data_IF_074717782052
#
_entry.id   IF_074717782052
#
_cell.length_a   1.000
_cell.length_b   1.000
_cell.length_c   1.000
_cell.angle_alpha   90.00
_cell.angle_beta   90.00
_cell.angle_gamma   90.00
#
_symmetry.space_group_name_H-M   'P 1'
#
loop_
_entity.id
_entity.type
_entity.pdbx_description
1 polymer ?
#
# COMPACT_ATOMS: atom_id res chain seq x y z
N UNK A 1 -21.68 -1.56 -0.13
CA UNK A 1 -20.17 -1.86 0.37
C UNK A 1 -19.54 -1.68 -0.58
N UNK A 2 -19.48 -1.69 -1.76
CA UNK A 2 -18.55 -1.73 -3.30
C UNK A 2 -17.59 -0.19 -2.87
N UNK A 3 -18.21 0.71 -2.54
CA UNK A 3 -17.39 1.87 -2.51
C UNK A 3 -16.20 2.18 -0.91
N UNK A 4 -16.58 1.35 -0.68
CA UNK A 4 -15.57 0.64 1.00
C UNK A 4 -14.42 0.19 1.08
N UNK A 5 -14.11 -0.65 -0.03
CA UNK A 5 -12.95 -1.88 -0.48
C UNK A 5 -12.35 -1.09 -1.84
N UNK A 6 -12.87 -0.09 -2.33
CA UNK A 6 -12.02 0.69 -3.90
C UNK A 6 -10.92 1.84 -3.29
N UNK A 7 -11.20 1.87 -1.86
CA UNK A 7 -10.47 3.15 -1.49
C UNK A 7 -8.80 2.21 -0.60
N UNK A 8 -9.36 1.18 -0.43
CA UNK A 8 -8.12 0.30 0.21
C UNK A 8 -6.75 0.30 -0.31
N UNK A 9 -6.62 0.22 -2.20
CA UNK A 9 -5.30 0.64 -3.00
C UNK A 9 -5.02 1.87 -3.12
N UNK A 10 -5.49 3.11 -2.74
CA UNK A 10 -4.95 4.59 -2.45
C UNK A 10 -4.83 4.94 -1.07
N UNK A 11 -4.63 3.96 -0.41
CA UNK A 11 -5.07 4.23 1.15
C UNK A 11 -4.37 3.25 1.72
N UNK A 12 -4.02 2.19 1.18
CA UNK A 12 -3.30 1.23 1.82
C UNK A 12 -1.56 1.92 1.15
N UNK A 13 -1.12 2.10 0.89
CA UNK A 13 0.05 2.79 0.59
C UNK A 13 0.15 3.90 1.57
N UNK A 14 -0.71 4.22 2.53
CA UNK A 14 -1.06 5.07 3.70
C UNK A 14 -1.55 3.68 5.42
N UNK A 15 -1.84 2.87 5.06
CA UNK A 15 -2.59 1.86 5.91
C UNK A 15 -2.19 0.09 6.02
N UNK A 16 -1.40 -0.25 7.01
CA UNK A 16 -1.28 -1.36 7.98
C UNK A 16 -0.01 -1.61 8.21
N UNK A 17 0.14 -1.77 9.45
CA UNK A 17 0.90 -3.10 10.38
C UNK A 17 0.18 -2.57 11.77
N UNK A 18 -0.46 -4.04 12.59
CA UNK A 18 -0.91 -4.23 13.40
C UNK A 18 0.01 -5.54 14.33
N UNK A 19 -0.46 -4.75 15.58
CA UNK A 19 1.14 -5.87 17.06
C UNK A 19 -0.06 -4.98 18.01
N UNK A 20 -0.38 -6.22 19.14
CA UNK A 20 -0.89 -5.74 20.30
C UNK A 20 0.32 -6.23 21.28
N UNK A 21 0.16 -5.76 22.94
CA UNK A 21 0.47 -6.42 23.95
C UNK A 21 0.49 -5.03 25.21
N UNK A 22 -0.78 -5.11 26.09
CA UNK A 22 -0.95 -4.28 26.88
C UNK A 22 0.37 -4.11 27.90
N UNK A 23 0.80 -2.98 29.02
CA UNK A 23 -1.03 -2.71 29.57
C UNK A 23 -0.35 -1.21 30.23
N UNK A 24 -1.63 0.36 29.14
CA UNK A 24 -1.74 1.09 30.31
C UNK A 24 -3.26 1.30 29.56
N UNK A 25 -4.31 2.02 30.03
CA UNK A 25 -5.30 1.70 29.69
C UNK A 25 -6.02 2.84 27.78
N UNK A 26 -4.94 3.61 27.97
CA UNK A 26 -4.65 4.45 26.62
C UNK A 26 -3.78 3.63 25.35
N UNK A 27 -2.61 2.39 26.11
CA UNK A 27 -1.92 1.29 24.74
C UNK A 27 -3.13 0.24 24.59
N UNK A 28 -4.40 -0.03 25.03
CA UNK A 28 -5.24 -1.20 24.56
C UNK A 28 -6.03 -1.12 23.79
N UNK A 29 -6.04 0.28 23.38
CA UNK A 29 -6.94 0.79 22.13
C UNK A 29 -6.23 0.69 20.79
N UNK A 30 -6.98 0.45 20.03
CA UNK A 30 -6.18 0.10 18.36
C UNK A 30 -6.06 1.60 18.13
N UNK A 31 -5.00 1.99 17.51
CA UNK A 31 -4.51 2.92 17.18
C UNK A 31 -5.11 3.97 16.19
N UNK A 32 -5.59 3.32 14.88
CA UNK A 32 -6.80 3.93 14.12
C UNK A 32 -8.19 4.80 14.74
N UNK A 33 -8.54 3.90 16.00
CA UNK A 33 -9.88 4.27 17.14
C UNK A 33 -9.48 5.51 17.23
N UNK A 34 -8.32 5.96 17.83
CA UNK A 34 -7.89 6.90 18.93
C UNK A 34 -7.17 8.10 18.01
N UNK A 35 -6.36 7.93 16.91
CA UNK A 35 -6.27 8.83 16.04
C UNK A 35 -7.23 9.06 14.89
N UNK A 36 -8.75 8.65 14.35
CA UNK A 36 -9.29 9.00 13.51
C UNK A 36 -9.79 10.20 13.25
N UNK A 37 -9.44 11.02 12.27
CA UNK A 37 -10.28 12.40 12.27
C UNK A 37 -11.95 12.32 12.39
N UNK A 38 -12.54 13.28 12.23
CA UNK A 38 -13.68 13.32 12.36
C UNK A 38 -14.64 13.26 11.05
N UNK A 39 -14.93 12.58 11.18
CA UNK A 39 -15.70 12.01 9.36
C UNK A 39 -15.07 11.47 8.42
N UNK A 40 -15.33 10.68 7.16
CA UNK A 40 -14.48 10.12 6.67
C UNK A 40 -13.94 10.82 5.50
N UNK A 41 -12.40 10.43 5.62
CA UNK A 41 -11.35 11.14 4.26
C UNK A 41 -11.58 10.44 3.16
N UNK A 42 -12.20 10.99 2.13
CA UNK A 42 -12.11 10.49 0.40
C UNK A 42 -11.10 11.17 0.15
N UNK A 43 -10.68 10.29 -1.49
CA UNK A 43 -9.67 10.39 -1.79
C UNK A 43 -9.69 11.53 -2.64
N UNK A 44 -8.46 12.94 -2.69
CA UNK A 44 -9.14 14.05 -3.14
C UNK A 44 -9.06 14.02 -4.46
N UNK A 45 -10.02 14.80 -5.18
CA UNK A 45 -10.31 14.96 -6.65
C UNK A 45 -9.60 16.12 -7.47
N UNK A 46 -9.48 17.07 -6.52
CA UNK A 46 -8.88 18.44 -6.65
C UNK A 46 -7.47 18.62 -6.12
N UNK A 47 -6.59 19.31 -6.85
CA UNK A 47 -5.66 20.15 -6.31
C UNK A 47 -6.51 20.73 -5.00
N UNK A 48 -7.06 21.32 -4.80
CA UNK A 48 -7.70 21.92 -3.78
C UNK A 48 -8.22 20.83 -2.64
N UNK A 49 -8.82 19.94 -2.95
CA UNK A 49 -9.34 19.05 -1.99
C UNK A 49 -7.57 17.92 -1.04
N UNK A 50 -7.33 17.91 -2.09
CA UNK A 50 -5.67 17.29 -1.52
C UNK A 50 -4.72 18.14 -0.70
N UNK A 51 -5.09 19.52 -0.60
CA UNK A 51 -4.59 20.79 0.49
C UNK A 51 -5.12 21.02 1.44
N UNK A 52 -6.63 19.99 0.98
CA UNK A 52 -7.57 20.14 2.77
C UNK A 52 -7.59 18.71 3.38
N UNK A 53 -7.21 17.72 2.23
CA UNK A 53 -7.11 16.47 3.02
C UNK A 53 -5.22 16.46 3.45
N UNK A 54 -4.18 16.95 3.01
CA UNK A 54 -2.66 16.78 3.78
C UNK A 54 -2.51 17.00 5.29
N UNK A 55 -3.42 18.11 5.55
CA UNK A 55 -3.18 18.38 7.26
C UNK A 55 -3.74 17.43 7.75
N UNK A 56 -4.72 17.09 7.42
CA UNK A 56 -5.36 15.77 7.83
C UNK A 56 -5.04 14.26 8.46
N UNK A 57 -4.20 14.25 7.34
CA UNK A 57 -3.59 12.81 7.18
C UNK A 57 -1.72 13.09 7.88
N UNK A 58 -1.15 14.24 8.12
CA UNK A 58 -0.34 14.65 8.77
C UNK A 58 -0.79 14.02 9.74
N UNK A 59 -1.68 15.09 10.62
CA UNK A 59 -2.28 15.06 11.91
C UNK A 59 -2.32 13.45 12.58
N UNK A 60 -3.12 12.64 11.89
CA UNK A 60 -3.61 11.65 11.87
C UNK A 60 -2.31 10.42 12.48
N UNK A 61 -1.18 10.57 11.62
CA UNK A 61 0.20 10.09 11.57
C UNK A 61 1.11 10.46 12.91
N UNK A 62 0.95 11.71 12.94
CA UNK A 62 1.48 12.52 14.32
C UNK A 62 1.29 11.93 15.36
N UNK A 63 -0.34 11.62 15.38
CA UNK A 63 -1.06 11.04 16.53
C UNK A 63 -0.47 9.24 16.57
N UNK A 64 -0.46 8.91 15.72
CA UNK A 64 0.26 7.52 15.25
C UNK A 64 1.18 7.71 15.97
N UNK A 65 2.10 8.27 15.50
CA UNK A 65 3.74 8.54 15.95
C UNK A 65 3.32 8.68 17.67
N UNK A 66 3.24 9.73 18.12
CA UNK A 66 2.67 9.75 19.80
C UNK A 66 2.49 8.64 20.20
N UNK A 67 1.65 7.98 20.17
CA UNK A 67 0.86 6.85 20.37
C UNK A 67 2.17 5.69 20.44
N UNK A 68 2.89 5.48 19.11
CA UNK A 68 3.44 4.30 19.52
C UNK A 68 4.77 4.44 20.21
N UNK A 69 4.75 6.14 20.24
CA UNK A 69 6.53 6.40 21.51
C UNK A 69 5.69 6.04 22.80
N UNK A 70 4.61 6.25 23.08
CA UNK A 70 3.84 6.10 24.30
C UNK A 70 3.95 5.02 24.98
N UNK A 71 3.50 4.04 23.89
CA UNK A 71 3.33 2.64 24.18
C UNK A 71 4.24 1.97 23.99
N UNK A 72 5.57 2.10 23.24
CA UNK A 72 6.70 0.76 22.80
C UNK A 72 6.21 -0.15 21.87
N UNK A 73 5.37 1.03 20.78
CA UNK A 73 5.04 -0.30 19.42
C UNK A 73 6.29 -0.23 18.65
N UNK A 74 5.87 -1.88 17.89
CA UNK A 74 7.15 -2.40 17.13
C UNK A 74 6.96 -1.51 15.65
N UNK A 75 6.22 -1.38 15.67
CA UNK A 75 5.65 -0.13 14.16
C UNK A 75 6.27 0.70 13.88
N UNK A 76 7.00 1.89 15.19
CA UNK A 76 7.15 3.09 15.13
C UNK A 76 8.06 3.56 14.10
N UNK A 77 9.04 2.35 13.20
CA UNK A 77 9.81 2.70 12.19
C UNK A 77 8.71 3.22 11.20
N UNK A 78 7.78 2.10 10.71
CA UNK A 78 7.19 2.12 10.12
C UNK A 78 6.18 3.46 9.65
N UNK A 79 5.86 3.76 10.91
CA UNK A 79 4.92 4.85 10.97
C UNK A 79 5.76 6.16 11.04
N UNK A 80 6.91 6.71 11.14
CA UNK A 80 7.79 7.93 11.27
C UNK A 80 8.15 7.58 9.45
N UNK A 81 8.47 6.42 9.25
CA UNK A 81 8.70 6.90 7.57
C UNK A 81 7.39 7.16 6.30
N UNK A 82 6.14 6.62 7.07
CA UNK A 82 5.06 7.04 6.41
C UNK A 82 4.53 8.72 6.96
N UNK A 83 4.70 8.87 7.71
CA UNK A 83 4.80 10.36 8.64
C UNK A 83 5.71 11.34 7.98
N UNK A 84 7.40 10.83 7.22
CA UNK A 84 8.30 11.45 6.99
C UNK A 84 7.56 11.80 5.42
N UNK A 85 7.56 10.96 4.41
CA UNK A 85 6.90 10.76 3.44
C UNK A 85 5.52 11.55 3.45
N UNK A 86 4.65 11.19 4.26
CA UNK A 86 3.25 12.76 4.10
C UNK A 86 3.59 14.20 4.24
N UNK A 87 4.75 14.29 4.63
CA UNK A 87 4.94 15.82 4.91
C UNK A 87 5.50 16.13 3.94
N UNK A 88 6.28 15.07 2.97
CA UNK A 88 6.93 15.50 1.90
C UNK A 88 5.94 15.47 0.35
N UNK A 89 5.17 14.66 0.42
CA UNK A 89 3.86 14.41 -0.16
C UNK A 89 2.55 15.95 -0.42
N UNK A 90 2.87 16.62 0.91
CA UNK A 90 2.20 17.35 1.15
C UNK A 90 2.77 19.02 1.53
N UNK A 91 4.44 18.79 1.05
CA UNK A 91 4.33 20.44 0.84
C UNK A 91 4.65 20.88 -0.38
N UNK A 92 4.62 21.77 -0.56
CA UNK A 92 3.86 22.32 -1.70
C UNK A 92 5.15 22.59 -3.30
N UNK A 93 6.59 22.66 -2.40
CA UNK A 93 7.36 22.79 -3.26
C UNK A 93 8.14 21.53 -2.98
N UNK A 94 7.80 20.91 -2.77
CA UNK A 94 7.99 19.14 -3.30
C UNK A 94 7.86 18.67 -4.83
N UNK A 95 9.16 17.55 -4.57
CA UNK A 95 8.50 17.11 -6.46
C UNK A 95 7.54 16.01 -6.24
N UNK A 96 7.08 15.65 -5.00
CA UNK A 96 6.25 14.69 -4.84
C UNK A 96 4.55 15.50 -4.92
N UNK A 97 4.70 16.36 -4.39
CA UNK A 97 3.41 17.41 -3.97
C UNK A 97 3.17 17.74 -5.70
N UNK A 98 4.15 18.22 -6.16
CA UNK A 98 4.09 19.08 -7.92
C UNK A 98 3.83 17.93 -8.52
N UNK A 99 3.91 16.78 -8.88
CA UNK A 99 3.18 15.20 -9.60
C UNK A 99 1.85 15.27 -9.33
N UNK A 100 1.60 14.52 -8.25
CA UNK A 100 0.84 14.24 -7.79
C UNK A 100 -0.90 15.26 -7.74
N UNK A 101 -0.95 16.18 -6.63
CA UNK A 101 -1.67 17.54 -6.43
C UNK A 101 -2.75 17.84 -7.54
N UNK A 102 -1.90 18.00 -8.69
CA UNK A 102 -2.76 18.61 -9.84
C UNK A 102 -2.99 17.28 -10.57
N UNK A 103 -2.49 16.07 -10.57
CA UNK A 103 -3.33 14.95 -11.28
C UNK A 103 -4.19 14.04 -10.46
N UNK A 104 -4.45 14.08 -9.53
CA UNK A 104 -5.34 13.79 -8.18
C UNK A 104 -6.87 13.33 -8.71
N UNK A 105 -7.64 13.94 -9.30
CA UNK A 105 -8.52 13.67 -10.15
C UNK A 105 -8.49 12.26 -10.95
N UNK A 106 -7.29 12.27 -11.75
CA UNK A 106 -6.77 11.31 -12.86
C UNK A 106 -6.45 10.47 -12.59
N UNK A 107 -5.87 10.12 -10.84
CA UNK A 107 -4.77 9.09 -10.17
C UNK A 107 -6.07 8.49 -9.94
N UNK A 108 -7.59 8.80 -9.02
CA UNK A 108 -8.59 8.31 -8.64
C UNK A 108 -9.22 7.69 -9.77
N UNK A 109 -9.09 8.32 -10.82
CA UNK A 109 -10.35 7.21 -11.87
C UNK A 109 -9.45 6.63 -12.24
N UNK A 110 -8.05 6.48 -12.60
CA UNK A 110 -7.21 5.45 -13.13
C UNK A 110 -7.07 4.46 -12.13
N UNK A 111 -6.76 4.76 -11.04
CA UNK A 111 -6.66 3.54 -9.80
C UNK A 111 -8.13 2.86 -9.87
N UNK A 112 -9.18 3.09 -9.81
CA UNK A 112 -10.52 2.24 -9.56
C UNK A 112 -11.09 1.75 -10.83
N UNK A 113 -10.63 2.34 -12.31
CA UNK A 113 -10.92 1.74 -13.26
C UNK A 113 -10.07 0.83 -13.88
N UNK A 114 -8.73 0.63 -13.43
CA UNK A 114 -8.17 -0.46 -13.85
C UNK A 114 -7.50 -1.26 -12.79
N UNK A 115 -7.75 -0.98 -11.82
CA UNK A 115 -6.91 -1.39 -10.49
C UNK A 115 -7.81 -2.68 -9.64
N UNK A 116 -8.76 -1.56 -9.12
CA UNK A 116 -9.64 -2.21 -8.01
C UNK A 116 -10.16 -4.35 -8.63
N UNK A 117 -10.57 -4.07 -9.67
CA UNK A 117 -11.00 -5.61 -9.89
C UNK A 117 -10.12 -6.40 -10.14
N UNK A 118 -8.97 -6.21 -11.24
CA UNK A 118 -7.48 -6.78 -10.59
C UNK A 118 -6.71 -6.99 -9.85
N UNK A 119 -6.37 -6.56 -8.99
CA UNK A 119 -5.87 -6.67 -7.43
C UNK A 119 -6.55 -7.55 -7.01
N UNK A 120 -7.98 -7.13 -7.02
CA UNK A 120 -9.22 -8.27 -6.19
C UNK A 120 -8.96 -10.26 -6.81
N UNK A 121 -9.02 -10.10 -7.95
CA UNK A 121 -8.72 -11.26 -9.20
C UNK A 121 -7.41 -11.73 -8.93
N UNK A 122 -6.18 -11.07 -8.87
CA UNK A 122 -5.08 -11.78 -8.56
C UNK A 122 -5.24 -11.89 -6.57
N UNK A 123 -5.37 -11.65 -6.06
CA UNK A 123 -5.60 -12.26 -4.35
C UNK A 123 -6.23 -13.63 -4.67
N UNK A 124 -7.28 -14.00 -5.29
CA UNK A 124 -8.20 -14.75 -5.00
C UNK A 124 -7.59 -15.75 -5.82
N UNK A 125 -7.16 -15.38 -7.18
CA UNK A 125 -6.49 -16.67 -8.41
C UNK A 125 -5.50 -17.25 -7.04
N UNK A 126 -4.77 -16.62 -6.39
CA UNK A 126 -3.21 -17.19 -5.93
C UNK A 126 -3.41 -17.48 -4.61
N UNK A 127 -4.33 -16.97 -3.84
CA UNK A 127 -5.04 -17.69 -2.88
C UNK A 127 -5.85 -19.29 -3.09
N UNK A 128 -6.29 -19.08 -3.86
CA UNK A 128 -6.94 -20.79 -4.25
C UNK A 128 -5.76 -21.70 -4.90
N UNK A 129 -4.95 -20.66 -5.19
CA UNK A 129 -3.45 -21.61 -5.98
C UNK A 129 -3.09 -22.27 -4.80
N UNK A 130 -2.95 -21.39 -3.73
CA UNK A 130 -2.00 -21.62 -2.70
C UNK A 130 -2.88 -22.98 -1.97
N UNK A 131 -4.08 -22.45 -1.84
CA UNK A 131 -5.09 -23.37 -0.56
C UNK A 131 -5.24 -24.55 -1.47
N UNK A 132 -4.92 -24.93 -2.69
CA UNK A 132 -5.03 -26.41 -3.21
C UNK A 132 -3.82 -26.88 -3.21
N UNK A 133 -2.76 -26.55 -2.80
CA UNK A 133 -1.64 -27.22 -2.47
C UNK A 133 -1.33 -27.18 -0.96
N UNK A 134 -1.88 -26.79 -0.43
CA UNK A 134 -2.10 -26.88 1.13
C UNK A 134 -2.61 -28.26 1.20
N UNK A 135 -1.89 -29.48 1.85
CA UNK A 135 -2.24 -30.65 2.06
C UNK A 135 -3.54 -30.37 3.04
N UNK A 136 -2.91 -29.48 4.02
CA UNK A 136 -3.87 -29.79 5.45
C UNK A 136 -5.06 -28.69 5.21
N UNK A 137 -5.21 -27.81 4.56
CA UNK A 137 -6.60 -26.70 3.93
C UNK A 137 -6.43 -25.71 4.97
N UNK A 138 -4.77 -25.77 5.75
CA UNK A 138 -4.10 -24.67 6.53
C UNK A 138 -2.83 -23.74 5.63
N UNK A 139 -2.82 -22.28 5.50
CA UNK A 139 -2.24 -21.57 4.89
C UNK A 139 -1.00 -21.52 5.83
N UNK A 140 0.22 -22.01 5.30
CA UNK A 140 1.24 -21.97 6.23
C UNK A 140 1.45 -20.36 6.43
N UNK A 141 2.86 -20.32 7.67
CA UNK A 141 3.60 -18.81 7.12
C UNK A 141 4.25 -18.36 5.89
N UNK A 142 4.74 -19.81 5.22
CA UNK A 142 5.78 -19.24 4.33
C UNK A 142 4.65 -18.83 2.70
N UNK A 143 3.48 -19.53 2.85
CA UNK A 143 2.42 -19.54 2.07
C UNK A 143 1.89 -18.19 2.04
N UNK A 144 1.76 -17.43 2.99
CA UNK A 144 1.05 -16.42 3.91
C UNK A 144 1.87 -14.85 3.08
N UNK A 145 3.24 -14.85 3.37
CA UNK A 145 4.50 -14.36 3.01
C UNK A 145 4.20 -14.36 1.29
N UNK A 146 4.19 -15.30 0.54
CA UNK A 146 4.20 -15.39 -0.76
C UNK A 146 3.19 -14.80 -1.53
N UNK A 147 1.81 -15.02 -0.80
CA UNK A 147 0.76 -14.40 -1.35
C UNK A 147 0.89 -12.71 -0.74
N UNK A 148 1.17 -12.23 0.44
CA UNK A 148 1.37 -10.83 0.68
C UNK A 148 2.17 -10.29 -0.02
N UNK A 149 3.52 -10.73 -0.56
CA UNK A 149 4.37 -10.31 -1.21
C UNK A 149 4.00 -10.00 -3.12
N UNK A 150 3.29 -11.09 -3.46
CA UNK A 150 2.58 -11.30 -4.74
C UNK A 150 1.58 -10.07 -5.08
N UNK A 151 0.74 -9.91 -3.91
CA UNK A 151 -0.46 -9.13 -3.62
C UNK A 151 0.02 -7.90 -3.83
N UNK A 152 1.17 -7.35 -2.91
CA UNK A 152 1.84 -5.67 -2.83
C UNK A 152 2.06 -5.75 -4.52
N UNK A 153 2.97 -6.64 -4.88
CA UNK A 153 4.28 -6.35 -5.96
C UNK A 153 2.94 -5.93 -6.79
N UNK A 154 1.66 -6.60 -6.87
CA UNK A 154 0.66 -6.27 -7.96
C UNK A 154 0.09 -5.47 -8.16
N UNK A 155 0.08 -4.88 -6.75
CA UNK A 155 -0.87 -3.71 -6.42
C UNK A 155 0.32 -2.03 -7.06
N UNK A 156 1.55 -2.64 -6.59
CA UNK A 156 2.50 -1.05 -7.33
C UNK A 156 2.46 -1.25 -8.43
N UNK A 157 2.80 -2.38 -9.25
CA UNK A 157 2.36 -2.60 -10.97
C UNK A 157 1.14 -1.97 -11.35
N UNK A 158 0.09 -2.18 -10.62
CA UNK A 158 -0.94 -2.10 -11.13
C UNK A 158 -1.09 -0.27 -11.37
N UNK A 159 -1.03 -0.05 -9.55
CA UNK A 159 -1.06 1.36 -9.67
C UNK A 159 -0.18 2.30 -10.65
N UNK A 160 1.11 2.02 -10.50
CA UNK A 160 1.87 2.84 -11.15
C UNK A 160 1.71 2.67 -13.40
N UNK A 161 1.46 1.41 -13.62
CA UNK A 161 0.59 1.20 -15.00
C UNK A 161 -0.47 2.29 -15.43
N UNK A 162 -1.67 1.95 -14.21
CA UNK A 162 -2.77 2.97 -14.59
C UNK A 162 -2.69 4.56 -14.24
N UNK A 163 -1.79 4.89 -13.05
CA UNK A 163 -1.19 6.33 -13.37
C UNK A 163 -0.29 6.64 -14.44
N UNK A 164 -0.01 6.06 -15.29
CA UNK A 164 0.59 6.46 -16.59
C UNK A 164 0.36 7.33 -17.73
N UNK A 165 -1.35 7.05 -17.64
CA UNK A 165 -2.11 8.20 -18.07
C UNK A 165 -2.13 9.37 -17.67
N UNK A 166 -1.82 9.31 -16.38
CA UNK A 166 -1.70 11.21 -15.89
C UNK A 166 -0.37 11.07 -16.04
N UNK A 167 0.42 10.85 -16.68
CA UNK A 167 1.91 11.07 -17.05
C UNK A 167 3.21 10.44 -16.11
N UNK A 168 4.13 10.55 -16.96
CA UNK A 168 5.49 9.65 -16.55
C UNK A 168 5.62 9.84 -15.28
N UNK A 169 5.98 11.86 -14.95
CA UNK A 169 6.00 12.12 -13.52
C UNK A 169 5.46 11.46 -12.71
N UNK A 170 3.79 10.77 -12.79
CA UNK A 170 3.27 11.04 -11.73
C UNK A 170 3.40 9.17 -11.31
N UNK A 171 3.41 8.73 -12.60
CA UNK A 171 4.01 6.90 -12.35
C UNK A 171 5.35 6.70 -11.25
N UNK A 172 6.13 8.14 -11.62
CA UNK A 172 7.65 8.07 -11.17
C UNK A 172 6.96 7.98 -9.88
N UNK A 173 6.86 9.01 -9.10
CA UNK A 173 6.36 9.36 -8.27
C UNK A 173 5.41 8.27 -7.75
N UNK A 174 4.52 7.72 -8.05
CA UNK A 174 3.74 6.33 -7.39
C UNK A 174 5.18 5.14 -6.98
N UNK A 175 6.05 5.06 -8.05
CA UNK A 175 6.73 4.22 -7.89
C UNK A 175 8.32 4.59 -6.46
N UNK A 176 8.36 5.83 -6.72
CA UNK A 176 9.08 6.56 -5.19
C UNK A 176 8.27 6.38 -4.01
N UNK A 177 6.98 7.04 -3.97
CA UNK A 177 6.27 6.40 -2.85
C UNK A 177 6.48 5.14 -2.42
N UNK A 178 6.50 3.67 -3.33
CA UNK A 178 6.34 2.49 -3.13
C UNK A 178 7.44 2.03 -2.36
N UNK A 179 8.42 2.73 -2.72
CA UNK A 179 9.62 2.30 -2.64
C UNK A 179 10.22 3.24 -1.30
N UNK A 180 9.94 4.21 -0.97
CA UNK A 180 10.19 5.16 0.40
C UNK A 180 9.53 4.40 1.42
N UNK A 181 7.98 4.15 1.37
CA UNK A 181 7.47 3.35 2.13
C UNK A 181 8.08 1.84 2.65
N UNK A 182 8.85 1.25 1.85
CA UNK A 182 9.40 0.06 1.94
C UNK A 182 7.81 -0.89 1.70
N UNK A 183 7.20 -0.32 0.79
CA UNK A 183 5.64 -1.19 0.70
C UNK A 183 5.80 -2.52 0.15
N UNK A 184 7.21 -2.87 -0.67
CA UNK A 184 7.69 -4.23 -1.27
C UNK A 184 8.35 -5.32 -0.26
N UNK A 185 9.61 -4.34 0.12
CA UNK A 185 10.39 -4.77 1.06
C UNK A 185 9.81 -5.13 2.39
N UNK A 186 9.24 -4.65 3.26
CA UNK A 186 8.93 -4.82 4.54
C UNK A 186 9.32 -5.77 5.22
N UNK A 187 10.59 -5.51 5.37
CA UNK A 187 11.49 -6.74 5.75
C UNK A 187 11.31 -8.22 6.06
N UNK A 188 10.49 -8.15 6.68
CA UNK A 188 9.51 -9.50 7.30
C UNK A 188 8.91 -10.32 6.36
N UNK A 189 8.38 -9.24 5.25
CA UNK A 189 6.77 -10.06 4.60
C UNK A 189 7.50 -10.77 3.10
N UNK A 190 8.22 -9.92 2.31
CA UNK A 190 8.51 -9.86 1.53
C UNK A 190 10.27 -10.04 0.81
N UNK A 191 10.71 -10.11 1.70
CA UNK A 191 12.41 -10.67 1.74
C UNK A 191 12.86 -11.37 0.32
N UNK A 192 13.81 -10.81 -0.27
CA UNK A 192 14.81 -11.15 -1.43
C UNK A 192 14.30 -12.80 -1.72
N UNK A 193 14.71 -13.97 -0.77
CA UNK A 193 14.38 -15.01 -1.01
C UNK A 193 12.92 -15.29 -1.38
N UNK A 194 11.79 -15.09 -0.47
CA UNK A 194 9.92 -15.32 -0.65
C UNK A 194 9.87 -14.04 -1.98
N UNK A 195 10.65 -13.19 -2.33
CA UNK A 195 10.24 -12.50 -4.10
C UNK A 195 10.93 -13.89 -5.14
N UNK A 196 12.00 -14.34 -5.02
CA UNK A 196 12.38 -15.08 -5.98
C UNK A 196 11.37 -16.26 -5.95
N UNK A 197 10.98 -17.09 -5.33
CA UNK A 197 9.92 -18.02 -5.20
C UNK A 197 8.58 -17.74 -5.82
N UNK A 198 8.22 -16.19 -5.15
CA UNK A 198 6.93 -16.09 -5.73
C UNK A 198 7.05 -15.45 -7.13
N UNK A 199 8.39 -15.40 -8.08
CA UNK A 199 8.06 -15.65 -9.04
C UNK A 199 7.84 -16.67 -10.13
N UNK A 200 8.08 -17.99 -9.49
CA UNK A 200 7.59 -19.23 -9.79
C UNK A 200 6.25 -19.32 -9.93
N UNK A 201 5.62 -18.61 -9.33
CA UNK A 201 3.71 -18.54 -9.09
C UNK A 201 3.26 -17.45 -10.09
N UNK A 202 4.14 -16.62 -10.80
CA UNK A 202 3.44 -15.69 -11.78
C UNK A 202 2.73 -16.35 -13.13
N UNK A 203 3.39 -17.71 -13.30
CA UNK A 203 2.14 -18.13 -14.45
C UNK A 203 0.72 -18.72 -14.20
N UNK A 204 0.47 -18.92 -12.54
CA UNK A 204 -0.61 -19.26 -12.00
C UNK A 204 -1.92 -17.91 -12.28
N UNK A 205 -0.86 -16.84 -12.43
CA UNK A 205 -1.81 -15.71 -12.42
C UNK A 205 -2.68 -15.18 -13.32
N UNK A 206 -3.96 -15.08 -13.42
CA UNK A 206 -4.75 -15.00 -14.64
C UNK A 206 -4.57 -13.15 -14.68
N UNK A 207 -3.67 -12.75 -15.18
CA UNK A 207 -3.36 -11.60 -15.80
C UNK A 207 -2.44 -12.24 -17.17
N UNK A 208 -2.45 -10.72 -17.66
CA UNK A 208 -1.92 -10.64 -19.01
C UNK A 208 -0.33 -11.34 -19.47
N UNK A 209 0.14 -11.49 -20.28
CA UNK A 209 1.16 -11.91 -20.38
C UNK A 209 2.44 -10.75 -20.33
N UNK A 210 1.94 -9.50 -20.50
CA UNK A 210 3.09 -7.98 -20.51
C UNK A 210 2.81 -7.45 -18.89
N UNK A 211 1.85 -8.04 -18.59
CA UNK A 211 1.51 -8.02 -16.87
C UNK A 211 2.40 -9.31 -15.93
N UNK A 212 2.34 -10.14 -16.48
CA UNK A 212 3.44 -11.15 -15.87
C UNK A 212 4.39 -11.02 -15.73
N UNK A 213 5.25 -10.28 -17.30
CA UNK A 213 6.87 -9.87 -17.38
C UNK A 213 7.08 -8.39 -16.55
N UNK A 214 6.60 -7.92 -16.27
CA UNK A 214 7.06 -6.76 -15.77
C UNK A 214 7.15 -7.23 -14.09
N UNK A 215 5.48 -7.62 -13.94
CA UNK A 215 5.48 -7.86 -12.23
C UNK A 215 7.06 -8.56 -11.78
N UNK A 216 7.40 -9.95 -12.50
CA UNK A 216 8.43 -10.73 -12.80
C UNK A 216 9.87 -9.76 -12.73
N UNK A 217 9.80 -8.43 -13.43
CA UNK A 217 10.77 -7.31 -13.50
C UNK A 217 10.80 -6.66 -12.39
N UNK A 218 9.80 -6.14 -11.37
CA UNK A 218 9.22 -5.61 -10.40
C UNK A 218 9.89 -6.49 -8.93
N UNK A 219 9.63 -7.85 -9.41
CA UNK A 219 9.83 -8.67 -8.17
C UNK A 219 11.74 -8.96 -7.76
N UNK A 220 12.06 -9.05 -9.21
CA UNK A 220 13.52 -9.51 -9.49
C UNK A 220 14.18 -7.81 -9.32
N UNK A 221 14.16 -6.80 -9.13
CA UNK A 221 14.71 -5.65 -9.24
C UNK A 221 15.37 -5.73 -8.35
N UNK A 222 16.86 -5.83 -7.82
CA UNK A 222 17.37 -5.58 -6.55
C UNK A 222 17.67 -3.81 -6.12
N UNK A 223 16.99 -3.53 -5.13
CA UNK A 223 16.43 -2.30 -4.79
C UNK A 223 18.07 -2.84 -3.59
#
# INVERSE_FOLDING_TARGET
>A
MENKMRFIIATTLVAISTGVLGTDDNCNQHFPEKCAPEGDIEFPETEKAYDETCPILVNLYKCMQEHAVECGSDNLEDITAYLELLEDVCRKDSRLYKALASNTGCIKKSIVEECSDDIYTVYKTYRHSMEREASSGEISDEIRKKLFCMVQAYEVLCASNAVAQCGETVKDAVLELAHRTDYMEKKKLCPRNVRGEAVKDIPVLQISVFKKLQLEELLLLEN
#
